data_IF_310545568440
#
_entry.id   IF_310545568440
#
_cell.length_a   1.000
_cell.length_b   1.000
_cell.length_c   1.000
_cell.angle_alpha   90.00
_cell.angle_beta   90.00
_cell.angle_gamma   90.00
#
_symmetry.space_group_name_H-M   'P 1'
#
loop_
_entity.id
_entity.type
_entity.pdbx_description
1 polymer ?
#
# COMPACT_ATOMS: atom_id res chain seq x y z
N UNK A 1 74.27 -22.50 -15.99
CA UNK A 1 74.96 -21.12 -15.34
C UNK A 1 73.05 -20.50 -16.69
N UNK A 2 72.52 -19.38 -15.27
CA UNK A 2 71.37 -18.86 -15.38
C UNK A 2 71.45 -18.17 -17.14
N UNK A 3 69.95 -17.85 -17.72
CA UNK A 3 69.15 -16.54 -16.99
C UNK A 3 67.86 -16.66 -17.40
N UNK A 4 66.89 -16.10 -16.56
CA UNK A 4 65.62 -16.50 -16.67
C UNK A 4 64.99 -15.18 -16.74
N UNK A 5 64.44 -15.34 -18.46
CA UNK A 5 63.76 -14.32 -19.00
C UNK A 5 62.05 -13.81 -18.20
N UNK A 6 62.42 -12.65 -17.39
CA UNK A 6 60.99 -11.97 -16.97
C UNK A 6 60.23 -11.47 -18.08
N UNK A 7 58.70 -11.56 -18.36
CA UNK A 7 57.87 -11.01 -19.06
C UNK A 7 57.81 -9.25 -18.63
N UNK A 8 58.48 -9.05 -20.02
CA UNK A 8 57.88 -7.54 -19.54
C UNK A 8 56.96 -6.91 -19.61
N UNK A 9 56.34 -5.92 -18.17
CA UNK A 9 54.61 -5.89 -18.47
C UNK A 9 54.90 -4.57 -19.58
N UNK A 10 53.22 -4.77 -20.19
CA UNK A 10 52.87 -4.32 -20.84
C UNK A 10 52.30 -2.49 -20.36
N UNK A 11 52.89 -1.51 -21.15
CA UNK A 11 52.47 -0.35 -20.64
C UNK A 11 50.79 -0.06 -20.76
N UNK A 12 50.52 0.71 -19.60
CA UNK A 12 48.82 0.78 -19.39
C UNK A 12 48.74 2.09 -20.30
N UNK A 13 47.94 2.03 -21.42
CA UNK A 13 47.67 3.40 -22.31
C UNK A 13 46.81 3.76 -21.07
N UNK A 14 47.24 5.27 -21.01
CA UNK A 14 46.40 6.81 -20.68
C UNK A 14 45.93 7.03 -21.28
N UNK A 15 44.43 6.06 -21.27
CA UNK A 15 43.25 7.57 -22.51
C UNK A 15 42.96 8.06 -21.23
N UNK A 16 42.98 9.55 -21.87
CA UNK A 16 42.21 10.72 -20.98
C UNK A 16 40.95 10.11 -21.11
N UNK A 17 40.22 9.65 -19.54
CA UNK A 17 38.62 9.43 -19.30
C UNK A 17 37.76 10.59 -19.33
N UNK A 18 37.42 10.55 -20.36
CA UNK A 18 36.26 11.49 -20.96
C UNK A 18 35.61 11.98 -19.48
N UNK A 19 35.10 13.26 -20.01
CA UNK A 19 34.51 13.69 -18.34
C UNK A 19 33.09 12.89 -18.49
N UNK A 20 32.25 12.33 -17.20
CA UNK A 20 30.96 12.11 -18.13
C UNK A 20 29.99 13.03 -18.17
N UNK A 21 29.09 12.56 -19.32
CA UNK A 21 28.58 13.17 -19.91
C UNK A 21 27.51 14.31 -18.82
N UNK A 22 28.15 15.67 -18.65
CA UNK A 22 27.45 16.60 -17.73
C UNK A 22 26.06 16.94 -17.50
N UNK A 23 25.20 16.13 -17.10
CA UNK A 23 23.80 15.97 -16.55
C UNK A 23 23.12 17.01 -16.79
N UNK A 24 22.42 17.70 -17.81
CA UNK A 24 21.83 18.96 -18.36
C UNK A 24 21.30 19.41 -16.83
N UNK A 25 21.10 20.47 -16.17
CA UNK A 25 20.28 20.45 -15.17
C UNK A 25 19.14 20.10 -14.98
N UNK A 26 18.42 19.11 -14.84
CA UNK A 26 17.45 18.27 -14.63
C UNK A 26 16.43 19.61 -14.03
N UNK A 27 15.31 19.67 -15.07
CA UNK A 27 14.50 20.50 -14.63
C UNK A 27 13.66 20.07 -13.09
N UNK A 28 13.18 21.16 -12.42
CA UNK A 28 13.06 21.30 -10.89
C UNK A 28 11.31 19.86 -11.09
N UNK A 29 11.95 19.40 -9.60
CA UNK A 29 11.03 18.58 -9.08
C UNK A 29 9.66 19.01 -9.40
N UNK A 30 8.45 18.47 -9.82
CA UNK A 30 7.19 19.21 -9.79
C UNK A 30 6.68 18.96 -8.43
N UNK A 31 5.73 19.89 -7.73
CA UNK A 31 5.13 19.63 -6.44
C UNK A 31 3.99 20.00 -6.60
N UNK A 32 3.29 19.85 -5.39
CA UNK A 32 1.75 20.17 -4.80
C UNK A 32 1.58 20.83 -3.79
N UNK A 33 0.77 22.04 -3.77
CA UNK A 33 1.22 22.69 -2.44
C UNK A 33 -0.14 21.97 -1.69
N UNK A 34 0.19 22.55 0.01
CA UNK A 34 -0.99 21.57 0.61
C UNK A 34 -1.73 22.73 1.47
N UNK A 35 -1.26 24.00 1.11
CA UNK A 35 -1.73 25.42 2.11
C UNK A 35 -2.95 25.06 1.82
N UNK A 36 -3.78 24.81 2.47
CA UNK A 36 -5.61 24.97 2.80
C UNK A 36 -6.32 26.18 2.03
N UNK A 37 -5.41 27.48 1.62
CA UNK A 37 -6.15 28.24 0.84
C UNK A 37 -5.80 27.84 -0.75
N UNK A 38 -5.18 26.94 -1.01
CA UNK A 38 -4.82 26.51 -2.53
C UNK A 38 -6.38 25.77 -3.19
N UNK A 39 -7.19 25.35 -1.97
CA UNK A 39 -8.02 23.93 -1.59
C UNK A 39 -9.39 25.01 -1.01
N UNK A 40 -9.85 26.18 -1.20
CA UNK A 40 -10.69 26.53 -0.27
C UNK A 40 -12.09 26.89 -1.56
N UNK A 41 -12.14 26.26 -2.72
CA UNK A 41 -13.44 26.79 -3.22
C UNK A 41 -14.27 26.07 -3.01
N UNK A 42 -15.63 25.22 -3.72
CA UNK A 42 -16.77 25.08 -3.37
C UNK A 42 -16.38 23.23 -3.16
N UNK A 43 -17.14 22.22 -2.60
CA UNK A 43 -17.50 21.21 -2.34
C UNK A 43 -17.02 20.06 -3.89
N UNK A 44 -15.82 19.56 -3.60
CA UNK A 44 -16.03 18.73 -5.07
C UNK A 44 -16.59 17.42 -4.88
N UNK A 45 -17.00 17.16 -6.81
CA UNK A 45 -18.09 15.91 -6.51
C UNK A 45 -17.26 14.74 -5.74
N UNK A 46 -18.01 14.28 -4.53
CA UNK A 46 -18.01 12.84 -4.06
C UNK A 46 -18.32 11.66 -4.44
N UNK A 47 -18.16 10.69 -5.52
CA UNK A 47 -19.49 9.70 -5.74
C UNK A 47 -19.48 8.86 -4.62
N UNK A 48 -20.88 8.48 -4.28
CA UNK A 48 -21.06 7.50 -3.03
C UNK A 48 -20.37 6.14 -3.16
N UNK A 49 -19.83 6.11 -2.08
CA UNK A 49 -18.96 4.43 -1.99
C UNK A 49 -20.17 3.57 -1.84
N UNK A 50 -20.08 2.27 -2.46
CA UNK A 50 -20.64 1.44 -2.69
C UNK A 50 -19.61 0.46 -2.38
N UNK A 51 -19.93 -0.58 -1.73
CA UNK A 51 -19.61 -2.01 -1.27
C UNK A 51 -19.52 -2.88 -2.33
N UNK A 52 -17.91 -3.48 -2.71
CA UNK A 52 -18.03 -3.94 -4.18
C UNK A 52 -17.82 -5.73 -3.43
N UNK A 53 -17.44 -5.77 -2.12
CA UNK A 53 -16.99 -7.27 -1.34
C UNK A 53 -16.23 -6.58 0.10
N UNK A 54 -15.98 -7.66 0.69
CA UNK A 54 -15.29 -7.33 2.02
C UNK A 54 -14.26 -8.96 2.10
N UNK A 55 -13.40 -8.52 2.96
CA UNK A 55 -12.41 -9.61 3.43
C UNK A 55 -12.14 -9.44 4.92
N UNK A 56 -11.84 -10.77 5.62
CA UNK A 56 -11.29 -10.81 7.11
C UNK A 56 -10.02 -11.28 6.91
N UNK A 57 -9.29 -10.85 8.57
CA UNK A 57 -7.82 -11.43 8.52
C UNK A 57 -8.11 -11.75 10.21
N UNK A 58 -7.85 -13.32 9.79
CA UNK A 58 -7.97 -13.51 11.42
C UNK A 58 -6.87 -12.80 12.31
N UNK A 59 -6.98 -14.11 13.96
CA UNK A 59 -5.69 -13.70 15.17
C UNK A 59 -4.74 -13.42 14.13
N UNK A 60 -4.22 -14.85 13.47
CA UNK A 60 -3.22 -14.85 12.72
C UNK A 60 -2.61 -14.20 11.62
N UNK A 61 -3.20 -13.00 11.36
CA UNK A 61 -3.00 -12.31 10.13
C UNK A 61 -3.56 -13.17 8.65
N UNK A 62 -4.05 -13.79 8.89
CA UNK A 62 -4.53 -15.02 7.59
C UNK A 62 -5.70 -14.54 6.82
N UNK A 63 -5.77 -14.28 5.71
CA UNK A 63 -6.77 -13.94 4.80
C UNK A 63 -7.92 -15.14 4.66
N UNK A 64 -8.91 -14.03 4.82
CA UNK A 64 -10.01 -15.44 4.61
C UNK A 64 -11.32 -14.26 3.66
N UNK A 65 -11.36 -14.82 2.69
CA UNK A 65 -12.65 -14.33 1.71
C UNK A 65 -14.08 -13.96 1.66
N UNK A 66 -14.16 -13.55 3.28
CA UNK A 66 -15.71 -13.50 4.22
C UNK A 66 -15.67 -12.62 4.96
N UNK A 67 -16.52 -12.52 6.19
CA UNK A 67 -17.31 -12.04 7.03
C UNK A 67 -16.86 -11.49 8.10
N UNK A 68 -15.97 -13.18 8.69
CA UNK A 68 -15.84 -14.03 9.53
C UNK A 68 -15.37 -13.01 10.84
N UNK A 69 -14.94 -11.57 10.58
CA UNK A 69 -14.30 -10.41 11.32
C UNK A 69 -15.08 -9.54 11.65
N UNK A 70 -16.39 -9.38 10.90
CA UNK A 70 -17.77 -8.35 11.08
C UNK A 70 -17.81 -8.49 12.62
N UNK A 71 -18.36 -7.52 13.11
CA UNK A 71 -18.95 -7.36 14.91
C UNK A 71 -19.82 -6.41 14.48
N UNK A 72 -21.25 -6.64 15.66
CA UNK A 72 -22.04 -5.96 15.49
C UNK A 72 -21.77 -5.00 16.91
N UNK A 73 -22.78 -3.88 16.14
CA UNK A 73 -22.77 -2.75 17.38
C UNK A 73 -23.92 -3.34 18.31
N UNK A 74 -23.67 -3.24 19.35
CA UNK A 74 -24.31 -3.77 20.78
C UNK A 74 -24.03 -2.66 21.81
N UNK A 75 -24.86 -1.50 21.94
CA UNK A 75 -25.07 -0.69 22.92
C UNK A 75 -25.24 -1.23 24.51
N UNK A 76 -24.95 -0.58 25.19
CA UNK A 76 -25.82 -0.32 26.93
C UNK A 76 -26.76 -0.71 26.76
N UNK A 77 -27.33 -1.81 27.52
CA UNK A 77 -28.83 -2.01 27.24
C UNK A 77 -29.08 -0.76 28.47
N UNK A 78 -30.17 -0.13 27.80
CA UNK A 78 -31.06 1.38 28.69
C UNK A 78 -29.81 2.36 29.03
N UNK A 79 -30.22 3.53 28.53
CA UNK A 79 -30.01 5.02 29.09
C UNK A 79 -29.13 5.37 29.97
N UNK A 80 -27.64 4.85 30.41
CA UNK A 80 -26.41 4.93 31.30
C UNK A 80 -26.12 6.15 30.34
N UNK A 81 -25.52 7.21 31.08
CA UNK A 81 -24.96 8.39 30.22
C UNK A 81 -23.61 8.28 29.94
N UNK A 82 -23.16 7.59 30.64
CA UNK A 82 -21.82 7.01 30.90
C UNK A 82 -21.48 5.25 31.26
N UNK A 83 -21.36 4.51 30.29
CA UNK A 83 -21.05 3.28 30.60
C UNK A 83 -19.66 2.84 31.20
N UNK A 84 -19.74 2.30 32.20
CA UNK A 84 -18.61 1.97 33.16
C UNK A 84 -17.18 1.17 31.91
N UNK A 85 -17.16 1.65 31.11
CA UNK A 85 -16.14 0.46 30.34
C UNK A 85 -14.71 1.29 30.60
N UNK A 86 -13.93 0.15 31.33
CA UNK A 86 -12.10 0.08 31.56
C UNK A 86 -11.41 -0.24 30.20
N UNK A 87 -10.86 0.53 29.70
CA UNK A 87 -9.58 0.39 28.42
C UNK A 87 -8.45 -0.16 28.99
N UNK A 88 -8.72 -0.20 30.27
CA UNK A 88 -7.08 -0.81 31.07
C UNK A 88 -7.24 -2.11 30.99
N UNK A 89 -8.28 -2.86 31.99
CA UNK A 89 -8.61 -3.79 31.66
C UNK A 89 -7.75 -5.10 31.05
N UNK A 90 -7.25 -5.52 30.93
CA UNK A 90 -6.22 -6.69 29.41
C UNK A 90 -5.31 -5.83 28.65
N UNK A 91 -4.86 -4.93 29.43
CA UNK A 91 -3.62 -4.43 28.56
C UNK A 91 -2.14 -4.85 28.46
N UNK A 92 -1.90 -5.12 29.25
CA UNK A 92 -0.80 -6.39 29.68
C UNK A 92 -0.58 -7.55 29.74
N UNK A 93 -1.48 -8.06 30.19
CA UNK A 93 -2.04 -9.54 30.21
C UNK A 93 -2.87 -10.29 28.96
N UNK A 94 -3.69 -9.83 28.45
CA UNK A 94 -4.69 -10.12 27.42
C UNK A 94 -4.35 -9.05 25.92
N UNK A 95 -3.70 -8.09 25.94
CA UNK A 95 -3.05 -7.56 24.61
C UNK A 95 -2.36 -8.42 23.37
N UNK A 96 -2.47 -8.51 22.32
CA UNK A 96 -1.90 -9.10 21.43
C UNK A 96 -1.44 -8.20 20.37
N UNK A 97 -0.17 -8.03 20.30
CA UNK A 97 -0.07 -6.47 19.42
C UNK A 97 0.40 -7.27 17.69
N UNK A 98 -0.08 -6.66 16.95
CA UNK A 98 0.23 -6.84 15.51
C UNK A 98 1.78 -6.91 15.64
N UNK A 99 2.40 -8.00 14.80
CA UNK A 99 3.64 -7.19 14.52
C UNK A 99 3.80 -6.13 13.58
N UNK A 100 4.42 -4.97 13.32
CA UNK A 100 4.65 -3.61 13.19
C UNK A 100 5.76 -4.13 11.69
N UNK A 101 6.50 -4.83 11.96
CA UNK A 101 7.69 -5.24 10.91
C UNK A 101 7.56 -5.77 9.55
N UNK A 102 6.23 -6.46 9.45
CA UNK A 102 5.36 -7.07 8.36
C UNK A 102 5.13 -6.00 7.65
N UNK A 103 5.38 -5.79 6.37
CA UNK A 103 4.64 -4.41 5.96
C UNK A 103 4.00 -5.35 4.61
N UNK A 104 3.00 -5.02 4.95
CA UNK A 104 1.62 -6.23 4.29
C UNK A 104 1.27 -5.28 2.90
N UNK A 105 1.74 -3.85 2.89
CA UNK A 105 1.39 -2.94 2.09
C UNK A 105 0.08 -3.11 1.27
N UNK A 106 -0.28 -3.89 -0.33
CA UNK A 106 -1.87 -4.13 -0.68
C UNK A 106 -1.82 -5.20 -1.07
N UNK A 107 -0.92 -6.38 -0.08
CA UNK A 107 -1.33 -7.57 -0.85
C UNK A 107 -2.44 -8.46 -0.58
N UNK A 108 -3.68 -7.92 0.91
CA UNK A 108 -4.34 -8.98 1.26
C UNK A 108 -5.70 -7.80 0.52
N UNK A 109 -5.48 -6.79 0.00
CA UNK A 109 -6.13 -6.09 -1.67
C UNK A 109 -6.29 -6.31 -2.61
N UNK A 110 -5.10 -6.94 -3.27
CA UNK A 110 -4.38 -7.39 -4.51
C UNK A 110 -5.11 -8.84 -4.55
N UNK A 111 -4.98 -9.78 -3.27
CA UNK A 111 -5.49 -10.85 -3.15
C UNK A 111 -6.97 -11.30 -3.54
N UNK A 112 -7.98 -9.84 -3.07
CA UNK A 112 -9.54 -10.03 -2.85
C UNK A 112 -9.77 -9.34 -3.98
N UNK A 113 -8.71 -8.17 -4.81
CA UNK A 113 -8.98 -8.52 -6.14
C UNK A 113 -8.78 -9.19 -7.07
N UNK A 114 -7.70 -10.25 -6.98
CA UNK A 114 -7.61 -11.57 -8.18
C UNK A 114 -8.83 -12.43 -8.37
N UNK A 115 -9.08 -12.56 -6.44
CA UNK A 115 -10.34 -13.69 -6.25
C UNK A 115 -11.37 -13.29 -7.04
N UNK A 116 -11.96 -11.92 -7.37
CA UNK A 116 -13.51 -11.37 -7.04
C UNK A 116 -13.22 -10.49 -8.88
N UNK A 117 -12.16 -10.56 -9.43
CA UNK A 117 -12.01 -9.93 -11.00
C UNK A 117 -12.89 -10.05 -12.01
N UNK A 118 -13.84 -11.31 -12.15
CA UNK A 118 -14.73 -11.69 -12.71
C UNK A 118 -16.06 -11.25 -12.51
N UNK A 119 -16.76 -10.78 -10.79
CA UNK A 119 -17.34 -10.17 -10.19
C UNK A 119 -17.47 -9.05 -10.41
N UNK A 120 -16.36 -8.23 -10.48
CA UNK A 120 -16.27 -6.21 -10.69
C UNK A 120 -16.80 -5.42 -11.57
N UNK A 121 -17.53 -4.80 -10.94
CA UNK A 121 -18.57 -3.97 -12.16
C UNK A 121 -16.94 -2.93 -12.94
N UNK A 122 -17.58 -3.60 -14.32
CA UNK A 122 -16.97 -2.76 -15.33
C UNK A 122 -15.72 -3.94 -16.14
N UNK A 123 -15.94 -5.36 -15.73
CA UNK A 123 -15.31 -6.90 -16.31
C UNK A 123 -16.11 -6.79 -17.53
N UNK A 124 -15.77 -6.83 -18.82
CA UNK A 124 -16.49 -7.57 -19.82
C UNK A 124 -16.04 -9.09 -20.23
N UNK A 125 -17.37 -9.89 -20.12
CA UNK A 125 -16.79 -11.32 -20.44
C UNK A 125 -16.62 -11.11 -21.63
N UNK A 126 -15.30 -12.02 -21.91
CA UNK A 126 -14.85 -12.26 -23.88
C UNK A 126 -13.57 -11.41 -24.00
N UNK A 127 -12.88 -10.33 -22.88
CA UNK A 127 -11.58 -10.38 -22.77
C UNK A 127 -10.68 -11.45 -22.61
N UNK A 128 -9.39 -12.09 -22.95
CA UNK A 128 -8.91 -13.18 -22.21
C UNK A 128 -8.22 -12.95 -21.03
N UNK A 129 -7.77 -13.18 -20.35
CA UNK A 129 -7.01 -13.49 -19.10
C UNK A 129 -6.22 -12.41 -18.33
N UNK A 130 -5.98 -11.44 -18.96
CA UNK A 130 -5.79 -9.62 -19.08
C UNK A 130 -6.34 -8.71 -18.86
N UNK A 131 -8.22 -8.77 -19.03
CA UNK A 131 -9.05 -8.16 -18.28
C UNK A 131 -8.84 -6.88 -17.30
N UNK A 132 -7.97 -6.11 -17.86
CA UNK A 132 -7.54 -5.21 -16.41
C UNK A 132 -8.80 -4.28 -15.96
N UNK A 133 -9.06 -3.99 -14.44
CA UNK A 133 -10.16 -3.47 -13.47
C UNK A 133 -9.54 -2.02 -14.29
N UNK A 134 -10.77 -1.18 -15.27
CA UNK A 134 -10.83 0.22 -14.74
C UNK A 134 -10.97 1.05 -13.81
N UNK A 135 -10.23 1.03 -13.04
CA UNK A 135 -10.32 2.15 -11.83
C UNK A 135 -9.06 2.41 -11.50
N UNK A 136 -9.22 4.06 -11.38
CA UNK A 136 -8.35 5.14 -11.90
C UNK A 136 -7.01 4.96 -10.55
N UNK A 137 -7.62 4.45 -9.30
CA UNK A 137 -6.52 3.86 -8.27
C UNK A 137 -6.92 2.47 -7.17
N UNK A 138 -6.54 2.20 -6.48
CA UNK A 138 -6.68 1.29 -6.03
C UNK A 138 -5.71 1.39 -4.72
N UNK A 139 -6.06 1.95 -3.35
CA UNK A 139 -5.60 1.86 -1.80
C UNK A 139 -6.38 1.97 -1.17
N UNK A 140 -5.90 1.86 0.24
CA UNK A 140 -6.78 1.27 2.02
C UNK A 140 -7.35 2.82 1.58
N UNK A 141 -8.66 2.24 2.21
CA UNK A 141 -9.62 3.70 2.80
C UNK A 141 -8.93 4.32 3.73
N UNK A 142 -9.21 5.86 3.66
CA UNK A 142 -9.70 6.91 4.64
C UNK A 142 -10.52 6.77 5.55
N UNK A 143 -10.65 5.95 6.48
CA UNK A 143 -11.97 6.38 6.98
C UNK A 143 -11.66 7.58 8.12
N UNK A 144 -12.38 8.91 7.80
CA UNK A 144 -12.23 9.92 8.16
C UNK A 144 -13.48 10.03 9.24
N UNK A 145 -13.06 10.18 10.77
CA UNK A 145 -14.18 10.05 11.87
C UNK A 145 -14.31 11.44 12.10
#
# INVERSE_FOLDING_TARGET
MATAAHPRKRPREDDPEAPPPQRAPSAPPRTLPVSPGCYAGPFPFYGRPAEVGHFSLDEQRRYHGDARQLRYFAPPPDHRPDPPFDLLDGYQDRYVRRDEDVREGLDHLLRWVLHNRCRLPGHRPGQGSAGVLRVDGVCHGLEGG
#
